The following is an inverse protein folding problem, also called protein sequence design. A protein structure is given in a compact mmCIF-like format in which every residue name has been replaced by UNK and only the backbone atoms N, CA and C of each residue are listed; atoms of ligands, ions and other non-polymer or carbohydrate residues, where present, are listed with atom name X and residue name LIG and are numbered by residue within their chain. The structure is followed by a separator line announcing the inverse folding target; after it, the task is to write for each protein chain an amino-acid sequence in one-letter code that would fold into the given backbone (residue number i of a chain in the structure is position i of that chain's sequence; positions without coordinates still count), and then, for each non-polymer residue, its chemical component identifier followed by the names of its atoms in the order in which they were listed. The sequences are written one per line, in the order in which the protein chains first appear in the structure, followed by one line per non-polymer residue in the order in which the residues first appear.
data_IF_987288903896
#
_entry.id   IF_987288903896
#
_cell.length_a   1.000
_cell.length_b   1.000
_cell.length_c   1.000
_cell.angle_alpha   90.00
_cell.angle_beta   90.00
_cell.angle_gamma   90.00
#
_symmetry.space_group_name_H-M   'P 1'
#
loop_
_entity.id
_entity.type
_entity.pdbx_description
1 polymer ?
#
# COMPACT_ATOMS: atom_id res chain seq x y z
N UNK A 1 -24.65 18.45 0.32
CA UNK A 1 -25.02 17.04 0.87
C UNK A 1 -24.00 16.28 0.34
N UNK A 2 -22.59 16.06 1.24
CA UNK A 2 -22.94 14.96 1.88
C UNK A 2 -21.33 14.94 3.12
N UNK A 3 -21.62 16.26 4.00
CA UNK A 3 -21.22 16.53 4.72
C UNK A 3 -21.26 16.29 6.17
N UNK A 4 -22.51 15.49 6.58
CA UNK A 4 -22.97 15.15 7.60
C UNK A 4 -23.16 13.56 8.24
N UNK A 5 -22.37 12.72 7.42
CA UNK A 5 -22.87 11.26 7.72
C UNK A 5 -21.53 10.84 8.71
N UNK A 6 -20.20 11.47 9.41
CA UNK A 6 -19.62 11.03 9.82
C UNK A 6 -19.28 11.39 11.52
N UNK A 7 -20.04 11.91 12.21
CA UNK A 7 -19.98 12.50 13.12
C UNK A 7 -20.70 11.97 14.28
N UNK A 8 -21.20 10.53 14.38
CA UNK A 8 -21.99 9.73 15.37
C UNK A 8 -21.93 8.47 15.31
N UNK A 9 -20.96 7.59 15.23
CA UNK A 9 -20.19 6.50 16.10
C UNK A 9 -19.19 5.78 16.27
N UNK A 10 -18.79 6.67 17.19
CA UNK A 10 -17.36 6.25 18.08
C UNK A 10 -17.06 7.06 19.50
N UNK A 11 -18.46 7.18 20.38
CA UNK A 11 -18.06 7.25 21.83
C UNK A 11 -18.71 6.20 22.69
N UNK A 12 -18.77 4.84 22.86
CA UNK A 12 -18.38 4.05 24.05
C UNK A 12 -17.60 3.27 24.31
N UNK A 13 -16.33 3.78 25.28
CA UNK A 13 -15.24 2.86 25.93
C UNK A 13 -16.14 2.43 27.11
N UNK A 14 -16.09 0.88 27.08
CA UNK A 14 -16.49 -0.09 28.01
C UNK A 14 -16.93 -1.51 27.59
N UNK A 15 -16.08 -2.35 27.72
CA UNK A 15 -15.50 -3.13 28.97
C UNK A 15 -14.96 -4.20 28.00
N UNK A 16 -13.64 -5.00 28.55
CA UNK A 16 -13.24 -5.67 28.88
C UNK A 16 -13.56 -7.04 27.71
N UNK A 17 -12.31 -6.69 26.76
CA UNK A 17 -11.32 -8.28 26.63
C UNK A 17 -10.28 -8.36 25.98
N UNK A 18 -9.81 -8.85 27.02
CA UNK A 18 -8.31 -9.20 27.21
C UNK A 18 -7.61 -9.04 26.18
N UNK A 19 -6.55 -7.90 25.97
CA UNK A 19 -5.17 -8.32 25.34
C UNK A 19 -4.97 -8.95 25.15
N UNK A 20 -4.62 -10.33 24.27
CA UNK A 20 -3.88 -10.53 24.19
C UNK A 20 -2.99 -10.42 23.36
N UNK A 21 -1.58 -9.85 23.80
CA UNK A 21 -0.59 -8.92 23.16
C UNK A 21 -0.09 -10.20 21.90
N UNK A 22 -0.47 -9.33 21.10
CA UNK A 22 -0.14 -10.11 19.56
C UNK A 22 1.39 -10.28 19.30
N UNK A 23 1.71 -9.82 20.28
CA UNK A 23 3.43 -10.17 20.24
C UNK A 23 4.09 -11.39 20.99
N UNK A 24 2.85 -12.26 21.38
CA UNK A 24 2.65 -13.65 22.19
C UNK A 24 2.38 -14.75 21.10
N UNK A 25 1.56 -14.17 20.01
CA UNK A 25 0.90 -15.44 19.43
C UNK A 25 1.98 -16.11 18.48
N UNK A 26 3.14 -15.76 18.11
CA UNK A 26 4.17 -16.58 17.55
C UNK A 26 4.54 -17.69 19.11
N UNK A 27 4.97 -16.95 20.41
CA UNK A 27 5.63 -18.20 21.31
C UNK A 27 4.44 -18.68 21.71
N UNK A 28 2.93 -18.89 21.76
CA UNK A 28 1.45 -19.83 21.69
C UNK A 28 2.03 -20.86 20.68
N UNK A 29 2.09 -21.10 19.54
CA UNK A 29 2.01 -21.41 18.34
C UNK A 29 3.52 -22.66 18.91
N UNK A 30 4.96 -22.19 19.30
CA UNK A 30 6.09 -22.81 19.65
C UNK A 30 5.73 -23.75 21.25
N UNK A 31 4.33 -23.27 22.19
CA UNK A 31 4.12 -23.91 23.25
C UNK A 31 3.60 -25.07 23.13
N UNK A 32 2.27 -25.01 22.02
CA UNK A 32 1.41 -25.78 21.60
C UNK A 32 2.00 -27.17 21.35
N UNK A 33 3.11 -27.05 20.23
CA UNK A 33 4.12 -27.92 19.62
C UNK A 33 4.81 -28.83 20.56
N UNK A 34 5.13 -27.82 21.48
CA UNK A 34 6.16 -28.37 23.05
C UNK A 34 5.51 -29.23 24.08
N UNK A 35 3.79 -29.08 23.99
CA UNK A 35 3.22 -29.44 25.08
C UNK A 35 2.82 -30.92 24.03
N UNK A 36 2.57 -31.08 23.30
CA UNK A 36 2.46 -32.43 22.42
C UNK A 36 3.20 -33.43 22.29
N UNK A 37 4.79 -32.68 22.03
CA UNK A 37 5.98 -33.76 22.16
C UNK A 37 6.47 -33.62 23.52
N UNK A 38 5.66 -33.21 24.70
CA UNK A 38 6.08 -34.07 26.19
C UNK A 38 4.67 -34.93 26.37
N UNK A 39 4.12 -34.95 25.79
CA UNK A 39 2.94 -36.29 26.35
C UNK A 39 2.71 -37.22 25.22
N UNK A 40 3.93 -37.30 24.73
CA UNK A 40 4.52 -38.65 24.17
C UNK A 40 3.92 -40.33 24.67
N UNK A 41 3.18 -41.00 23.89
CA UNK A 41 2.69 -41.96 24.58
C UNK A 41 3.42 -43.35 24.74
N UNK A 42 4.72 -43.18 25.18
CA UNK A 42 5.46 -44.45 25.07
C UNK A 42 6.42 -43.72 26.28
N UNK A 43 6.52 -43.08 27.41
CA UNK A 43 7.70 -43.02 28.55
C UNK A 43 6.74 -43.58 29.80
N UNK A 44 7.26 -45.01 29.35
CA UNK A 44 6.94 -45.95 30.32
C UNK A 44 7.85 -45.64 31.95
N UNK A 45 6.84 -45.15 32.86
CA UNK A 45 7.17 -44.19 34.43
C UNK A 45 8.04 -45.32 34.90
N UNK A 46 9.39 -45.00 34.77
CA UNK A 46 10.47 -45.35 35.52
C UNK A 46 10.87 -44.63 36.35
N UNK A 47 10.80 -44.18 37.58
CA UNK A 47 10.77 -42.74 38.58
C UNK A 47 12.47 -42.78 38.93
N UNK A 48 13.55 -42.45 37.80
CA UNK A 48 14.51 -42.23 38.09
C UNK A 48 14.65 -40.49 38.35
N UNK A 49 14.98 -40.03 39.52
CA UNK A 49 14.77 -38.77 39.82
C UNK A 49 15.96 -37.93 38.99
N UNK A 50 17.17 -38.42 38.91
CA UNK A 50 18.18 -37.92 38.31
C UNK A 50 18.09 -37.47 36.83
N UNK A 51 17.55 -38.31 36.16
CA UNK A 51 17.42 -38.63 34.60
C UNK A 51 16.06 -37.64 34.33
N UNK A 52 15.38 -37.19 35.49
CA UNK A 52 14.27 -36.26 35.19
C UNK A 52 14.37 -35.36 35.24
N UNK A 53 15.20 -34.70 36.40
CA UNK A 53 15.98 -33.18 36.26
C UNK A 53 16.97 -32.56 35.18
N UNK A 54 17.51 -33.79 35.07
CA UNK A 54 19.16 -33.57 34.01
C UNK A 54 18.08 -33.49 32.80
N UNK A 55 17.25 -34.14 31.98
CA UNK A 55 16.66 -33.49 30.85
C UNK A 55 15.59 -32.47 30.42
N UNK A 56 14.91 -32.24 32.01
CA UNK A 56 14.18 -31.12 32.14
C UNK A 56 15.44 -29.53 31.85
N UNK A 57 15.88 -29.72 32.58
CA UNK A 57 17.01 -28.87 32.10
C UNK A 57 17.60 -28.39 30.82
N UNK A 58 17.85 -29.53 30.39
CA UNK A 58 18.70 -29.90 29.15
C UNK A 58 17.74 -29.07 28.27
N UNK A 59 16.33 -29.75 28.58
CA UNK A 59 15.31 -29.13 27.52
C UNK A 59 15.37 -27.84 27.75
N UNK A 60 15.07 -27.27 28.67
CA UNK A 60 14.82 -25.78 29.36
C UNK A 60 15.90 -24.75 28.39
N UNK A 61 17.40 -25.18 28.34
CA UNK A 61 18.58 -24.89 28.06
C UNK A 61 18.14 -24.56 26.66
N UNK A 62 17.88 -25.61 26.10
CA UNK A 62 17.65 -25.98 24.32
C UNK A 62 16.61 -24.43 24.00
N UNK A 63 15.43 -24.54 24.48
CA UNK A 63 14.28 -23.80 24.85
C UNK A 63 14.52 -22.46 24.92
N UNK A 64 15.31 -22.01 24.98
CA UNK A 64 15.93 -20.70 25.77
C UNK A 64 16.69 -20.35 24.72
N UNK A 65 17.76 -21.28 24.50
CA UNK A 65 18.77 -20.86 23.19
C UNK A 65 18.31 -20.57 21.95
N UNK A 66 17.24 -21.44 21.58
CA UNK A 66 16.38 -21.37 20.58
C UNK A 66 15.39 -19.89 20.24
N UNK A 67 15.00 -19.95 21.72
CA UNK A 67 14.28 -18.27 21.75
C UNK A 67 15.50 -16.98 21.43
N UNK A 68 16.73 -17.52 21.57
CA UNK A 68 17.59 -16.32 21.82
C UNK A 68 18.42 -16.35 20.29
N UNK A 69 18.42 -17.38 19.73
CA UNK A 69 19.13 -17.44 18.35
C UNK A 69 17.32 -16.70 17.22
N UNK A 70 16.50 -17.11 17.57
CA UNK A 70 14.97 -16.85 16.68
C UNK A 70 14.97 -15.06 17.00
N UNK A 71 15.61 -14.18 18.61
CA UNK A 71 14.61 -13.54 18.79
C UNK A 71 16.45 -12.55 18.31
N UNK A 72 17.54 -13.36 18.25
CA UNK A 72 18.73 -12.28 17.00
C UNK A 72 18.45 -12.53 15.91
N UNK A 73 18.08 -13.58 14.91
CA UNK A 73 17.95 -13.55 13.41
C UNK A 73 17.26 -12.98 13.23
N UNK A 74 15.48 -13.02 13.87
CA UNK A 74 14.87 -12.10 13.85
C UNK A 74 14.40 -10.88 14.64
N UNK A 75 15.37 -9.97 14.10
CA UNK A 75 15.30 -8.48 14.66
C UNK A 75 14.09 -8.33 14.36
N UNK A 76 12.96 -7.63 15.72
CA UNK A 76 11.77 -7.38 15.54
C UNK A 76 11.33 -5.96 14.94
N UNK A 77 12.47 -5.28 14.14
CA UNK A 77 12.08 -4.31 13.64
C UNK A 77 12.74 -4.32 12.57
N UNK A 78 11.75 -5.49 11.51
CA UNK A 78 12.63 -5.48 10.08
C UNK A 78 12.53 -4.24 8.78
N UNK A 79 13.36 -3.40 9.24
CA UNK A 79 13.32 -2.21 8.46
C UNK A 79 13.37 -2.31 7.27
N UNK A 80 14.46 -2.92 6.67
CA UNK A 80 14.68 -3.19 5.35
C UNK A 80 13.74 -4.12 4.36
N UNK A 81 12.78 -5.25 5.07
CA UNK A 81 11.28 -5.39 4.47
C UNK A 81 9.68 -4.19 4.45
N UNK A 82 9.94 -3.83 5.74
CA UNK A 82 9.40 -2.19 5.54
C UNK A 82 9.71 -1.44 3.90
N UNK A 83 10.91 -0.90 3.49
CA UNK A 83 11.71 -0.35 2.57
C UNK A 83 11.36 -1.34 1.61
N UNK A 84 11.45 -2.37 1.43
CA UNK A 84 11.25 -3.09 0.65
C UNK A 84 9.21 -3.41 0.12
N UNK A 85 8.80 -3.65 0.78
CA UNK A 85 7.30 -3.45 0.70
C UNK A 85 6.60 -2.20 -0.40
N UNK A 86 7.68 -0.82 0.65
CA UNK A 86 7.31 0.22 0.00
C UNK A 86 7.76 0.15 -1.18
N UNK A 87 9.23 -0.20 -1.80
CA UNK A 87 9.31 0.13 -3.20
C UNK A 87 9.16 -1.24 -3.89
N UNK A 88 7.81 -1.79 -3.39
CA UNK A 88 7.07 -2.67 -4.02
C UNK A 88 5.88 -2.25 -4.58
N UNK A 89 5.62 -1.14 -3.20
CA UNK A 89 4.05 -0.13 -3.21
C UNK A 89 4.26 0.54 -4.51
N UNK A 90 5.36 1.63 -4.50
CA UNK A 90 5.62 2.48 -5.67
C UNK A 90 5.55 2.49 -6.84
N UNK A 91 5.98 0.48 -6.72
CA UNK A 91 6.26 -0.54 -8.46
C UNK A 91 4.97 -0.42 -8.85
N UNK A 92 3.85 -0.50 -8.32
CA UNK A 92 2.62 -0.93 -8.79
C UNK A 92 2.37 0.39 -8.93
N UNK A 93 2.47 1.36 -9.01
CA UNK A 93 2.20 3.05 -9.39
C UNK A 93 2.65 2.76 -10.85
N UNK A 94 3.97 2.69 -11.14
CA UNK A 94 5.19 2.43 -12.18
C UNK A 94 3.95 1.50 -13.24
N UNK A 95 3.95 0.54 -12.63
CA UNK A 95 2.71 -0.36 -13.85
C UNK A 95 1.65 -0.13 -14.12
N UNK A 96 1.25 0.41 -12.92
CA UNK A 96 -0.40 1.19 -13.21
C UNK A 96 -0.20 2.31 -14.71
N UNK A 97 1.16 3.27 -14.75
CA UNK A 97 1.43 4.33 -15.50
C UNK A 97 1.32 3.37 -16.72
N UNK A 98 2.26 2.17 -16.83
CA UNK A 98 2.78 1.78 -18.50
C UNK A 98 2.56 0.26 -19.03
N UNK A 99 1.73 -0.47 -18.36
CA UNK A 99 1.36 -2.19 -18.45
C UNK A 99 0.02 -1.59 -19.17
N UNK A 100 -0.18 -2.58 -19.74
CA UNK A 100 -1.51 -3.01 -20.73
C UNK A 100 -3.09 -2.94 -20.16
N UNK A 101 -3.68 -2.13 -20.32
CA UNK A 101 -4.48 -1.99 -19.43
C UNK A 101 -5.87 -3.18 -19.46
N UNK A 102 -6.01 -4.26 -20.27
CA UNK A 102 -6.34 -5.61 -20.16
C UNK A 102 -5.99 -5.82 -18.41
N UNK A 103 -7.23 -5.90 -17.77
CA UNK A 103 -7.17 -6.78 -16.68
C UNK A 103 -6.03 -5.59 -15.59
N UNK A 104 -5.72 -4.98 -15.83
CA UNK A 104 -4.50 -4.02 -15.19
C UNK A 104 -5.41 -3.72 -13.89
N UNK A 105 -6.49 -3.15 -13.92
CA UNK A 105 -7.52 -2.45 -12.80
C UNK A 105 -7.62 -3.81 -11.51
N UNK A 106 -8.08 -4.71 -12.21
CA UNK A 106 -7.54 -6.04 -11.27
C UNK A 106 -6.49 -6.17 -10.40
N UNK A 107 -5.29 -6.83 -11.30
CA UNK A 107 -3.82 -6.82 -10.81
C UNK A 107 -3.88 -5.64 -10.34
N UNK A 108 -4.10 -4.53 -9.95
CA UNK A 108 -3.43 -3.40 -9.30
C UNK A 108 -4.00 -3.45 -8.03
N UNK A 109 -5.30 -3.39 -7.82
CA UNK A 109 -6.21 -3.93 -6.97
C UNK A 109 -5.49 -5.04 -5.94
N UNK A 110 -5.82 -6.44 -6.55
CA UNK A 110 -5.11 -7.32 -5.37
C UNK A 110 -3.29 -7.35 -5.19
N UNK A 111 -2.65 -6.44 -6.05
CA UNK A 111 -1.27 -6.18 -5.49
C UNK A 111 -1.26 -5.25 -4.47
N UNK A 112 -1.98 -3.76 -4.68
CA UNK A 112 -1.98 -3.27 -3.46
C UNK A 112 -2.53 -3.46 -2.25
N UNK A 113 -3.88 -4.32 -2.65
CA UNK A 113 -4.10 -4.91 -1.22
C UNK A 113 -3.67 -6.29 -0.28
N UNK A 114 -2.69 -6.89 -1.26
CA UNK A 114 -1.64 -7.59 -0.56
C UNK A 114 -0.75 -7.11 0.19
N UNK A 115 -0.02 -6.09 -0.90
CA UNK A 115 1.02 -5.28 0.04
C UNK A 115 0.69 -4.31 1.15
N UNK A 116 0.02 -4.07 0.93
CA UNK A 116 -1.54 -3.17 2.12
C UNK A 116 -1.47 -4.01 3.48
N UNK A 117 -1.91 -5.02 3.02
CA UNK A 117 -2.55 -6.17 4.54
C UNK A 117 -0.95 -6.85 5.13
N UNK A 118 0.30 -6.57 4.23
CA UNK A 118 1.75 -6.91 4.52
C UNK A 118 2.04 -5.84 5.36
N UNK A 119 2.13 -4.42 4.85
CA UNK A 119 2.82 -3.68 5.44
C UNK A 119 1.81 -3.32 6.82
N UNK A 120 0.42 -3.36 7.06
CA UNK A 120 -0.19 -3.44 8.17
C UNK A 120 -0.05 -4.30 9.29
N UNK A 121 0.53 -5.85 8.93
CA UNK A 121 0.89 -6.21 9.87
C UNK A 121 2.40 -6.07 10.46
N UNK A 122 3.30 -5.35 9.73
CA UNK A 122 4.32 -5.00 10.24
C UNK A 122 4.75 -3.80 11.01
N UNK A 123 4.14 -3.00 11.03
CA UNK A 123 3.59 -1.54 10.90
C UNK A 123 2.88 -1.30 12.74
N UNK A 124 3.25 -2.37 13.73
CA UNK A 124 2.84 -2.47 15.25
C UNK A 124 2.75 -1.55 15.58
N UNK A 125 4.53 -0.81 15.58
CA UNK A 125 4.76 0.42 16.38
C UNK A 125 4.34 1.47 16.19
N UNK A 126 3.97 2.87 17.15
CA UNK A 126 3.43 4.01 16.47
C UNK A 126 4.87 4.63 16.38
N UNK A 127 5.69 4.90 15.20
CA UNK A 127 6.84 5.31 14.38
C UNK A 127 6.38 6.14 14.04
N UNK A 128 7.31 7.54 13.57
CA UNK A 128 7.87 8.50 12.94
C UNK A 128 7.41 7.92 11.48
N UNK A 129 8.61 6.67 11.31
CA UNK A 129 8.26 5.30 9.82
C UNK A 129 7.09 5.24 9.52
N UNK A 130 6.40 4.96 10.64
CA UNK A 130 5.13 4.26 10.42
C UNK A 130 3.64 4.85 9.29
N UNK A 131 4.10 6.93 10.22
CA UNK A 131 3.35 7.76 9.29
C UNK A 131 3.81 7.74 8.10
N UNK A 132 5.27 7.56 7.32
CA UNK A 132 5.51 7.72 6.68
C UNK A 132 5.46 6.79 5.73
N UNK A 133 5.07 5.35 6.00
CA UNK A 133 5.29 4.08 5.13
C UNK A 133 3.11 4.17 5.23
N UNK A 134 2.73 4.89 5.95
CA UNK A 134 0.97 5.34 5.74
C UNK A 134 1.09 6.14 4.25
N UNK A 135 1.62 7.45 4.68
CA UNK A 135 1.84 8.53 3.90
C UNK A 135 1.97 7.84 2.42
N UNK A 136 2.99 7.06 1.68
CA UNK A 136 3.13 6.67 0.65
C UNK A 136 2.51 5.67 0.26
N UNK A 137 1.77 4.68 0.99
CA UNK A 137 0.78 3.86 0.43
C UNK A 137 -0.46 4.38 0.30
N UNK A 138 -0.34 5.45 0.88
CA UNK A 138 -2.09 6.42 0.41
C UNK A 138 -1.73 7.09 -0.93
N UNK A 139 -0.81 7.62 -0.60
CA UNK A 139 -0.35 8.58 -2.30
C UNK A 139 -0.01 7.56 -3.74
N UNK A 140 0.45 6.30 -2.90
CA UNK A 140 0.36 5.26 -4.37
C UNK A 140 -1.16 4.79 -4.35
N UNK A 141 -1.33 4.84 -4.03
CA UNK A 141 -2.97 3.90 -4.15
C UNK A 141 -4.14 4.61 -4.65
N UNK A 142 -4.32 6.12 -4.15
CA UNK A 142 -4.96 7.44 -4.73
C UNK A 142 -4.82 7.77 -6.26
N UNK A 143 -2.85 7.94 -6.35
CA UNK A 143 -2.40 8.53 -6.92
C UNK A 143 -2.81 6.88 -8.51
N UNK A 144 -2.58 6.00 -8.05
CA UNK A 144 -2.37 4.40 -8.81
C UNK A 144 -3.50 4.50 -9.50
N UNK A 145 -4.89 4.72 -9.04
CA UNK A 145 -6.16 4.44 -9.36
C UNK A 145 -6.56 5.58 -10.05
N UNK A 146 -5.85 6.85 -9.71
CA UNK A 146 -6.90 7.99 -10.53
C UNK A 146 -6.25 7.88 -11.88
N UNK A 147 -4.75 7.28 -12.12
CA UNK A 147 -3.81 6.77 -13.38
C UNK A 147 -4.96 5.85 -14.23
N UNK A 148 -5.00 5.18 -13.51
CA UNK A 148 -6.09 3.65 -14.30
C UNK A 148 -6.65 4.53 -14.67
N UNK A 149 -7.93 4.90 -14.14
CA UNK A 149 -8.93 5.18 -14.70
C UNK A 149 -9.05 6.63 -15.73
N UNK A 150 -8.01 7.50 -15.65
CA UNK A 150 -7.55 8.23 -16.33
C UNK A 150 -7.34 7.72 -17.79
N UNK A 151 -6.60 6.63 -17.60
CA UNK A 151 -6.02 5.75 -19.07
C UNK A 151 -6.95 5.30 -19.72
N UNK A 152 -7.93 4.54 -18.26
CA UNK A 152 -9.11 3.89 -19.01
C UNK A 152 -9.93 4.60 -19.94
N UNK A 153 -10.24 6.26 -19.48
CA UNK A 153 -11.63 7.37 -19.71
C UNK A 153 -10.72 8.01 -21.19
N UNK A 154 -9.40 8.00 -21.38
CA UNK A 154 -8.45 8.33 -22.14
C UNK A 154 -8.99 7.38 -23.42
N UNK A 155 -8.84 6.19 -23.20
CA UNK A 155 -9.30 4.98 -24.35
C UNK A 155 -10.64 4.46 -24.67
N UNK A 156 -11.12 4.90 -23.96
CA UNK A 156 -12.54 5.79 -24.05
C UNK A 156 -13.09 6.95 -25.30
N UNK A 157 -12.55 7.93 -24.74
CA UNK A 157 -12.13 9.19 -25.64
C UNK A 157 -11.38 9.06 -26.95
N UNK A 158 -11.61 7.99 -27.65
CA UNK A 158 -11.47 7.54 -29.23
C UNK A 158 -11.15 8.73 -30.34
N UNK A 159 -11.77 9.33 -30.11
CA UNK A 159 -12.60 9.97 -30.92
C UNK A 159 -11.62 11.51 -30.15
N UNK A 160 -11.58 12.08 -29.43
CA UNK A 160 -9.94 13.06 -28.73
C UNK A 160 -8.85 13.20 -29.68
N UNK A 161 -8.34 11.81 -30.18
CA UNK A 161 -7.31 12.10 -31.16
C UNK A 161 -7.50 13.11 -32.34
N UNK A 162 -8.23 12.80 -33.18
CA UNK A 162 -8.83 13.80 -34.23
C UNK A 162 -8.70 15.11 -33.60
N UNK A 163 -9.31 15.10 -33.00
CA UNK A 163 -9.90 16.72 -32.15
C UNK A 163 -8.72 17.55 -32.10
N UNK A 164 -7.92 16.51 -31.07
CA UNK A 164 -6.50 17.11 -30.88
C UNK A 164 -5.03 16.12 -30.99
N UNK A 165 -4.53 16.43 -31.92
CA UNK A 165 -3.38 15.51 -32.50
C UNK A 165 -2.34 15.03 -31.53
N UNK A 166 -2.60 16.26 -30.40
CA UNK A 166 -1.23 16.15 -29.23
C UNK A 166 -2.20 14.83 -28.07
N UNK A 167 -3.18 14.97 -28.35
CA UNK A 167 -3.80 14.34 -26.95
C UNK A 167 -2.66 13.20 -26.19
N UNK A 168 -2.86 12.01 -27.57
CA UNK A 168 -2.48 10.44 -26.84
C UNK A 168 -1.31 10.79 -26.32
N UNK A 169 -0.14 11.57 -27.00
CA UNK A 169 1.24 11.69 -26.47
C UNK A 169 1.12 12.67 -25.11
N UNK A 170 0.35 13.56 -25.00
CA UNK A 170 0.41 14.40 -23.53
C UNK A 170 -0.30 13.21 -22.80
N UNK A 171 -1.01 12.23 -23.09
CA UNK A 171 -1.61 11.07 -21.85
C UNK A 171 -0.71 10.26 -21.76
N UNK A 172 0.19 9.84 -22.55
CA UNK A 172 1.43 9.24 -22.69
C UNK A 172 2.68 9.80 -21.39
N UNK A 173 3.01 11.15 -22.24
CA UNK A 173 3.62 11.54 -21.29
C UNK A 173 3.83 12.07 -20.03
N UNK A 174 2.49 12.29 -19.46
CA UNK A 174 1.55 12.07 -18.19
C UNK A 174 2.03 11.25 -17.43
N UNK A 175 1.73 9.56 -17.60
CA UNK A 175 1.76 8.72 -17.50
C UNK A 175 3.51 8.69 -17.08
N UNK A 176 4.79 9.04 -18.00
CA UNK A 176 5.75 8.93 -17.80
C UNK A 176 6.54 9.05 -16.85
N UNK A 177 6.23 11.12 -16.65
CA UNK A 177 6.53 11.44 -15.60
C UNK A 177 6.43 11.52 -14.22
N UNK A 178 4.56 10.36 -13.90
CA UNK A 178 4.13 9.76 -12.83
C UNK A 178 5.31 8.43 -12.72
N UNK A 179 4.91 7.87 -13.27
CA UNK A 179 6.05 6.68 -13.34
C UNK A 179 7.43 7.39 -12.63
N UNK A 180 8.33 8.23 -13.65
CA UNK A 180 9.47 8.90 -13.01
C UNK A 180 8.82 9.01 -11.38
N UNK A 181 8.27 10.23 -11.11
CA UNK A 181 8.34 10.28 -9.76
C UNK A 181 8.00 9.43 -8.70
N UNK A 182 7.28 8.55 -9.05
CA UNK A 182 7.25 6.98 -8.19
C UNK A 182 8.61 6.42 -8.48
N UNK A 183 8.76 5.94 -9.33
CA UNK A 183 10.45 4.99 -9.52
C UNK A 183 11.48 6.12 -8.39
N UNK A 184 11.66 6.92 -8.95
CA UNK A 184 12.38 7.68 -8.17
C UNK A 184 12.46 9.33 -7.36
N UNK A 185 11.69 9.44 -6.32
CA UNK A 185 10.94 10.61 -5.64
C UNK A 185 11.93 11.53 -5.21
N UNK A 186 11.75 12.55 -5.81
CA UNK A 186 12.50 13.81 -5.83
C UNK A 186 11.23 15.32 -5.56
N UNK A 187 11.91 16.30 -6.19
CA UNK A 187 11.30 17.57 -5.67
C UNK A 187 11.13 18.00 -7.62
N UNK A 188 12.31 17.78 -7.90
CA UNK A 188 12.42 17.71 -9.71
C UNK A 188 11.63 16.74 -10.18
N UNK A 189 11.40 15.32 -9.86
CA UNK A 189 10.27 14.46 -10.39
C UNK A 189 8.96 15.17 -10.15
N UNK A 190 8.66 15.52 -9.42
CA UNK A 190 7.70 16.34 -8.71
C UNK A 190 6.97 16.90 -9.91
N UNK A 191 7.48 18.14 -9.59
CA UNK A 191 7.53 19.34 -10.45
C UNK A 191 7.14 18.63 -12.06
N UNK A 192 8.04 18.41 -12.55
CA UNK A 192 7.69 17.63 -14.17
C UNK A 192 6.06 17.06 -14.03
N UNK A 193 5.98 15.72 -13.05
CA UNK A 193 4.48 15.64 -13.19
C UNK A 193 3.29 16.56 -13.08
N UNK A 194 3.35 17.41 -11.87
CA UNK A 194 2.95 18.55 -12.11
C UNK A 194 2.56 19.55 -13.02
N UNK A 195 3.79 19.77 -13.70
CA UNK A 195 3.65 20.63 -15.39
C UNK A 195 3.11 19.19 -16.28
N UNK A 196 3.45 18.42 -16.25
CA UNK A 196 2.63 17.28 -17.36
C UNK A 196 1.25 17.21 -16.92
N UNK A 197 0.92 16.80 -15.57
CA UNK A 197 -0.95 16.90 -15.37
C UNK A 197 -1.51 17.99 -15.43
N UNK A 198 -0.84 19.50 -15.28
CA UNK A 198 -1.32 20.62 -16.00
C UNK A 198 -1.39 21.01 -17.22
N UNK A 199 -0.61 20.55 -18.04
CA UNK A 199 -0.73 20.63 -19.48
C UNK A 199 -1.83 19.83 -20.08
N UNK A 200 -2.10 18.53 -20.00
CA UNK A 200 -3.17 17.83 -19.89
C UNK A 200 -4.34 18.18 -19.46
N UNK A 201 -4.41 18.77 -18.50
CA UNK A 201 -5.58 19.44 -17.73
C UNK A 201 -6.20 20.66 -18.75
N UNK A 202 -5.10 21.22 -19.17
CA UNK A 202 -5.61 22.65 -20.57
C UNK A 202 -6.11 21.92 -21.38
N UNK A 203 -5.47 21.03 -22.20
CA UNK A 203 -5.79 20.58 -23.27
C UNK A 203 -7.12 19.64 -22.93
N UNK A 204 -7.44 19.09 -22.14
CA UNK A 204 -9.14 18.54 -21.77
C UNK A 204 -9.92 19.53 -21.79
N UNK A 205 -9.81 20.74 -21.23
CA UNK A 205 -10.05 22.12 -20.87
C UNK A 205 -10.46 22.66 -22.83
N UNK A 206 -9.78 22.46 -22.85
CA UNK A 206 -9.83 23.07 -24.22
C UNK A 206 -10.96 22.36 -25.30
N UNK A 207 -10.66 20.83 -25.45
CA UNK A 207 -11.71 19.87 -25.85
C UNK A 207 -12.64 19.93 -25.87
N UNK A 208 -13.13 20.17 -24.01
CA UNK A 208 -14.57 20.14 -23.62
C UNK A 208 -14.84 21.33 -23.59
N UNK A 209 -14.24 22.42 -24.11
CA UNK A 209 -15.15 24.06 -24.45
C UNK A 209 -15.76 23.80 -26.43
N UNK A 210 -14.89 22.98 -27.07
CA UNK A 210 -14.90 22.81 -28.44
C UNK A 210 -15.91 21.36 -28.33
N UNK A 211 -16.52 20.56 -27.51
CA UNK A 211 -17.32 19.64 -27.98
C UNK A 211 -18.56 19.59 -26.67
N UNK A 212 -19.20 21.33 -26.23
CA UNK A 212 -20.03 21.41 -25.58
C UNK A 212 -21.23 21.14 -25.80
N UNK A 213 -21.61 21.07 -27.78
CA UNK A 213 -22.84 20.04 -28.13
C UNK A 213 -23.10 19.08 -28.02
N UNK A 214 -22.44 18.01 -27.56
CA UNK A 214 -22.16 16.75 -27.21
C UNK A 214 -22.38 15.68 -25.92
N UNK A 215 -23.49 15.94 -25.53
CA UNK A 215 -23.55 15.13 -23.80
C UNK A 215 -22.56 14.24 -23.91
N UNK A 216 -22.07 12.87 -24.66
CA UNK A 216 -21.23 11.82 -24.12
C UNK A 216 -20.10 12.29 -24.30
N UNK A 217 -19.85 12.87 -25.22
CA UNK A 217 -18.04 13.05 -25.36
C UNK A 217 -17.96 14.30 -24.35
N UNK A 218 -19.00 15.33 -23.84
CA UNK A 218 -18.79 16.37 -22.51
C UNK A 218 -18.42 15.39 -21.69
N UNK A 219 -19.75 14.63 -21.26
CA UNK A 219 -19.07 13.72 -19.90
C UNK A 219 -18.00 13.08 -19.69
N UNK A 220 -17.43 12.30 -20.93
CA UNK A 220 -16.10 12.18 -20.83
C UNK A 220 -14.97 12.23 -20.57
N UNK A 221 -14.55 13.77 -21.15
CA UNK A 221 -13.77 14.66 -21.33
C UNK A 221 -13.56 15.43 -19.26
N UNK A 222 -15.53 15.44 -18.78
CA UNK A 222 -15.43 15.78 -17.39
C UNK A 222 -14.79 14.48 -16.77
N UNK A 223 -14.87 13.46 -17.42
CA UNK A 223 -14.06 12.41 -16.10
C UNK A 223 -13.11 12.26 -16.17
N UNK A 224 -12.27 12.65 -17.53
CA UNK A 224 -10.42 12.81 -17.72
C UNK A 224 -10.50 13.88 -16.55
N UNK A 225 -11.28 15.24 -16.70
CA UNK A 225 -10.33 16.15 -16.01
C UNK A 225 -10.87 16.09 -14.49
N UNK A 226 -12.09 15.21 -13.64
CA UNK A 226 -11.77 14.32 -12.82
C UNK A 226 -10.63 14.05 -12.32
N UNK A 227 -10.43 13.41 -13.26
CA UNK A 227 -9.13 12.20 -12.82
C UNK A 227 -7.53 13.16 -12.55
N UNK A 228 -7.52 13.99 -13.58
CA UNK A 228 -5.83 14.72 -13.45
C UNK A 228 -6.46 15.85 -12.38
N UNK A 229 -7.49 16.24 -12.10
CA UNK A 229 -7.46 17.23 -10.78
C UNK A 229 -7.04 16.38 -9.30
N UNK A 230 -8.00 14.98 -9.43
CA UNK A 230 -7.75 14.51 -8.66
C UNK A 230 -6.00 14.42 -8.09
N UNK A 231 -5.79 13.54 -9.31
CA UNK A 231 -3.74 13.34 -9.48
C UNK A 231 -3.37 14.56 -8.45
N UNK A 232 -3.62 15.85 -9.42
CA UNK A 232 -3.05 17.33 -9.25
C UNK A 232 -3.39 17.38 -7.94
N UNK A 233 -4.10 16.89 -6.69
CA UNK A 233 -4.45 17.41 -5.31
C UNK A 233 -3.49 16.30 -4.28
N UNK A 234 -3.66 15.24 -5.02
CA UNK A 234 -3.06 14.08 -4.32
C UNK A 234 -1.21 14.40 -4.38
N UNK A 235 -1.31 14.44 -5.09
CA UNK A 235 -0.06 15.20 -5.45
C UNK A 235 0.74 16.74 -4.49
N UNK A 236 -0.05 17.62 -4.80
CA UNK A 236 0.16 18.95 -3.67
C UNK A 236 -0.50 18.82 -2.16
N UNK A 237 -0.89 17.09 -1.92
CA UNK A 237 -1.24 17.36 -0.74
C UNK A 237 0.44 17.57 0.54
N UNK A 238 0.00 18.42 1.64
CA UNK A 238 0.67 18.83 2.27
C UNK A 238 1.75 17.17 3.10
N UNK A 239 0.58 16.27 3.17
CA UNK A 239 0.66 15.36 3.89
C UNK A 239 1.19 14.22 2.52
N UNK A 240 1.86 14.43 1.82
CA UNK A 240 2.53 13.51 0.12
C UNK A 240 3.73 13.56 0.73
N UNK A 241 3.99 12.41 0.71
CA UNK A 241 5.59 11.83 0.64
C UNK A 241 6.84 12.33 0.65
N UNK A 242 6.46 13.05 -0.96
CA UNK A 242 7.02 13.57 -2.06
C UNK A 242 8.15 15.63 -1.60
N UNK A 243 7.37 16.17 -0.60
CA UNK A 243 7.64 17.39 -0.16
C UNK A 243 8.28 17.32 1.58
N UNK A 244 9.58 16.46 1.16
CA UNK A 244 10.41 16.68 2.27
C UNK A 244 11.26 17.69 2.02
N UNK A 245 10.71 18.90 2.78
CA UNK A 245 11.64 19.86 3.45
C UNK A 245 12.49 18.87 4.78
#
# INVERSE_FOLDING_TARGET
MVSRCFARYSRRCSRSAHSSRRGAAGLGIGFSVFFCLLAGPDNVVSYVPDLLINNGIALTASMLLAAVVFAVVFPADMRWLIDRIMGDLRAQTVSACKDALPGLNQRFQSGTHDLTSQLRVLLTHRSRRRRDALRWMLATIEVGHAVIDLRNEAARADYADPLQPRWRSVIEHTCDDLARLFERPGPRSLERALVAVRSATWLAQDMLQAVHPERTRHHDLQRILSCLHFIRSALLDKDAPFNRR
#
